data_IF_505835819475
#
_entry.id   IF_505835819475
#
_cell.length_a   1.000
_cell.length_b   1.000
_cell.length_c   1.000
_cell.angle_alpha   90.00
_cell.angle_beta   90.00
_cell.angle_gamma   90.00
#
_symmetry.space_group_name_H-M   'P 1'
#
loop_
_entity.id
_entity.type
_entity.pdbx_description
1 polymer ?
#
# COMPACT_ATOMS: atom_id res chain seq x y z
N UNK A 1 -29.80 18.11 -3.79
CA UNK A 1 -28.55 17.83 -2.76
C UNK A 1 -27.78 16.99 -2.85
N UNK A 2 -26.84 16.73 -3.77
CA UNK A 2 -25.88 15.47 -3.98
C UNK A 2 -24.79 15.35 -2.63
N UNK A 3 -25.18 14.21 -1.72
CA UNK A 3 -23.82 13.71 -1.01
C UNK A 3 -22.72 13.46 -1.86
N UNK A 4 -21.45 13.98 -1.37
CA UNK A 4 -20.50 13.96 -1.79
C UNK A 4 -20.21 12.69 -0.88
N UNK A 5 -19.96 11.85 -1.82
CA UNK A 5 -19.68 10.12 -0.76
C UNK A 5 -18.42 10.35 -0.52
N UNK A 6 -17.71 10.88 0.80
CA UNK A 6 -16.21 10.85 1.36
C UNK A 6 -16.12 9.31 1.11
N UNK A 7 -15.06 9.17 0.13
CA UNK A 7 -14.72 8.00 -0.13
C UNK A 7 -13.82 7.81 0.99
N UNK A 8 -14.13 6.72 2.40
CA UNK A 8 -13.23 6.78 3.58
C UNK A 8 -11.92 6.02 3.21
N UNK A 9 -10.87 6.70 2.75
CA UNK A 9 -9.66 6.24 2.31
C UNK A 9 -9.64 4.87 3.11
N UNK A 10 -9.46 4.10 2.26
CA UNK A 10 -9.24 2.64 2.94
C UNK A 10 -8.02 2.86 4.11
N UNK A 11 -7.74 2.31 5.22
CA UNK A 11 -6.90 2.70 6.69
C UNK A 11 -5.37 1.88 5.63
N UNK A 12 -4.03 2.56 5.84
CA UNK A 12 -2.83 1.92 5.07
C UNK A 12 -2.65 0.97 6.72
N UNK A 13 -2.47 -0.54 6.09
CA UNK A 13 -1.78 -1.26 7.17
C UNK A 13 -0.89 -0.24 7.93
N UNK A 14 -1.29 -0.92 9.40
CA UNK A 14 -0.30 -0.52 10.33
C UNK A 14 1.27 -0.63 9.52
N UNK A 15 2.51 0.47 10.36
CA UNK A 15 3.65 -0.04 9.89
C UNK A 15 4.54 -1.59 10.67
N UNK A 16 3.33 -1.88 11.66
CA UNK A 16 3.67 -3.31 12.34
C UNK A 16 3.85 -4.19 11.49
N UNK A 17 2.77 -3.89 10.64
CA UNK A 17 1.63 -5.10 9.60
C UNK A 17 2.93 -5.24 8.22
N UNK A 18 3.03 -4.21 7.80
CA UNK A 18 4.15 -3.93 6.80
C UNK A 18 4.94 -4.96 6.64
N UNK A 19 4.98 -5.82 5.61
CA UNK A 19 6.20 -6.63 6.01
C UNK A 19 7.65 -6.18 5.51
N UNK A 20 8.63 -6.40 6.45
CA UNK A 20 10.33 -6.26 5.83
C UNK A 20 10.71 -6.43 4.43
N UNK A 21 10.51 -7.47 4.02
CA UNK A 21 10.86 -8.56 2.51
C UNK A 21 9.72 -9.07 1.69
N UNK A 22 9.69 -8.80 0.78
CA UNK A 22 8.71 -9.15 -0.26
C UNK A 22 9.28 -9.75 -1.67
N UNK A 23 8.42 -10.08 -2.96
CA UNK A 23 8.60 -10.03 -3.82
C UNK A 23 7.68 -9.81 -4.91
N UNK A 24 7.95 -9.58 -5.85
CA UNK A 24 6.84 -9.64 -7.15
C UNK A 24 5.63 -10.35 -7.09
N UNK A 25 4.60 -9.65 -7.40
CA UNK A 25 3.75 -10.67 -7.41
C UNK A 25 2.50 -10.38 -8.64
N UNK A 26 1.86 -11.47 -9.25
CA UNK A 26 0.62 -10.63 -10.11
C UNK A 26 -0.40 -11.46 -10.10
N UNK A 27 -1.71 -11.15 -10.60
CA UNK A 27 -2.95 -11.47 -10.18
C UNK A 27 -3.24 -12.15 -11.12
N UNK A 28 -3.79 -13.48 -10.42
CA UNK A 28 -4.21 -14.35 -11.59
C UNK A 28 -5.72 -13.51 -12.52
N UNK A 29 -5.11 -14.07 -13.94
CA UNK A 29 -5.95 -13.15 -15.11
C UNK A 29 -7.02 -13.27 -15.42
N UNK A 30 -7.85 -14.90 -14.51
CA UNK A 30 -9.20 -15.72 -14.45
C UNK A 30 -9.51 -15.00 -13.41
N UNK A 31 -9.30 -15.27 -12.23
CA UNK A 31 -10.52 -15.67 -10.80
C UNK A 31 -10.47 -14.21 -9.99
N UNK A 32 -9.19 -13.37 -10.58
CA UNK A 32 -8.82 -11.89 -9.91
C UNK A 32 -8.57 -10.79 -11.32
N UNK A 33 -9.33 -10.99 -12.06
CA UNK A 33 -9.50 -10.18 -13.32
C UNK A 33 -10.48 -9.29 -12.80
N UNK A 34 -11.41 -9.07 -11.92
CA UNK A 34 -11.91 -7.46 -11.16
C UNK A 34 -11.12 -7.06 -10.40
N UNK A 35 -10.37 -7.38 -9.28
CA UNK A 35 -9.77 -6.90 -9.09
C UNK A 35 -8.93 -5.85 -8.95
N UNK A 36 -9.20 -4.31 -9.06
CA UNK A 36 -8.99 -3.02 -9.50
C UNK A 36 -7.81 -2.88 -8.42
N UNK A 37 -6.29 -2.84 -9.78
CA UNK A 37 -5.30 -2.46 -9.00
C UNK A 37 -5.48 -0.64 -8.38
N UNK A 38 -5.35 -0.37 -6.91
CA UNK A 38 -5.14 1.33 -7.02
C UNK A 38 -4.33 1.77 -7.00
N UNK A 39 -4.38 3.08 -7.04
CA UNK A 39 -3.26 4.39 -7.60
C UNK A 39 -2.41 4.27 -6.43
N UNK A 40 -1.51 5.15 -6.23
CA UNK A 40 -0.34 5.25 -5.88
C UNK A 40 -1.04 6.57 -5.42
N UNK A 41 -0.30 7.39 -3.60
CA UNK A 41 -0.05 8.72 -3.33
C UNK A 41 0.53 9.36 -4.54
N UNK A 42 1.60 9.10 -4.74
CA UNK A 42 2.82 9.50 -6.07
C UNK A 42 2.04 9.79 -7.49
N UNK A 43 0.59 9.37 -7.71
CA UNK A 43 0.05 9.14 -8.81
C UNK A 43 0.34 7.94 -9.84
N UNK A 44 1.03 6.87 -9.27
CA UNK A 44 1.41 5.57 -10.36
C UNK A 44 0.57 4.76 -10.02
N UNK A 45 0.45 3.61 -10.25
CA UNK A 45 -0.45 2.30 -9.94
C UNK A 45 0.25 1.49 -9.32
N UNK A 46 -0.26 0.66 -8.13
CA UNK A 46 0.07 -0.07 -6.98
C UNK A 46 0.65 -1.48 -7.63
N UNK A 47 2.17 -1.66 -7.23
CA UNK A 47 2.17 -3.46 -7.53
C UNK A 47 1.62 -3.93 -6.76
N UNK A 48 1.41 -5.36 -6.78
CA UNK A 48 1.48 -6.56 -6.32
C UNK A 48 2.42 -6.93 -5.58
N UNK A 49 2.59 -7.13 -4.57
CA UNK A 49 3.89 -7.80 -3.85
C UNK A 49 3.30 -9.43 -3.08
N UNK A 50 3.91 -10.00 -2.54
CA UNK A 50 3.87 -10.98 -1.79
C UNK A 50 4.99 -10.80 -0.57
N UNK A 51 4.70 -11.01 0.41
CA UNK A 51 5.25 -11.03 2.01
C UNK A 51 6.25 -12.39 2.13
N UNK A 52 7.62 -12.04 2.12
CA UNK A 52 8.30 -13.41 2.27
C UNK A 52 8.83 -13.26 3.65
N UNK A 53 8.51 -12.22 4.59
CA UNK A 53 9.12 -11.88 5.71
C UNK A 53 8.59 -12.85 6.91
N UNK A 54 9.62 -13.69 7.07
CA UNK A 54 9.56 -15.21 7.72
C UNK A 54 9.09 -15.03 9.41
N UNK A 55 9.67 -13.86 9.55
CA UNK A 55 10.10 -13.09 11.25
C UNK A 55 8.47 -12.68 11.28
N UNK A 56 7.17 -12.63 10.09
CA UNK A 56 5.77 -11.65 10.49
C UNK A 56 5.58 -13.19 9.97
N UNK A 57 4.95 -13.98 10.83
CA UNK A 57 4.17 -15.42 10.37
C UNK A 57 2.81 -14.91 9.95
N UNK A 58 1.83 -13.91 10.65
CA UNK A 58 0.72 -13.61 10.28
C UNK A 58 0.83 -12.94 9.37
N UNK A 59 1.91 -12.80 8.44
CA UNK A 59 1.95 -11.67 7.27
C UNK A 59 2.22 -12.24 5.77
N UNK A 60 3.23 -13.42 6.56
CA UNK A 60 4.25 -14.50 5.20
C UNK A 60 3.11 -15.40 4.33
N UNK A 61 3.65 -14.88 3.08
CA UNK A 61 2.87 -15.25 1.97
C UNK A 61 1.34 -14.98 1.47
N UNK A 62 1.20 -13.95 2.05
CA UNK A 62 0.08 -12.92 1.88
C UNK A 62 0.41 -11.67 1.22
N UNK A 63 -0.39 -11.67 -0.21
CA UNK A 63 -0.63 -10.77 -0.97
C UNK A 63 -0.94 -9.33 -0.52
N UNK A 64 -0.17 -8.14 -1.07
CA UNK A 64 -0.94 -6.66 -0.87
C UNK A 64 -0.12 -5.94 -1.90
N UNK A 65 -0.83 -4.60 -2.15
CA UNK A 65 -0.73 -3.66 -3.32
C UNK A 65 0.44 -2.69 -2.49
N UNK A 66 1.92 -2.34 -2.77
CA UNK A 66 2.65 -1.50 -2.28
C UNK A 66 3.00 -0.45 -3.93
N UNK A 67 3.58 0.99 -3.39
CA UNK A 67 3.51 1.78 -4.44
C UNK A 67 5.47 1.37 -4.91
N UNK A 68 5.54 1.42 -6.47
CA UNK A 68 6.88 0.86 -6.72
C UNK A 68 7.76 1.40 -6.64
N UNK A 69 7.65 3.36 -6.06
CA UNK A 69 8.48 4.35 -5.58
C UNK A 69 8.78 4.13 -4.14
N UNK A 70 7.73 3.11 -3.21
CA UNK A 70 8.12 3.05 -1.75
C UNK A 70 9.57 2.98 -1.38
N UNK A 71 10.52 2.68 -2.49
CA UNK A 71 11.53 2.87 -1.66
C UNK A 71 12.41 3.97 -1.39
N UNK A 72 11.33 5.02 -2.41
CA UNK A 72 11.92 6.62 -2.59
C UNK A 72 11.00 7.22 -1.79
N UNK A 73 10.04 6.78 -0.95
CA UNK A 73 9.19 7.83 -0.35
C UNK A 73 9.97 7.99 0.71
N UNK A 74 9.89 8.75 1.14
CA UNK A 74 10.87 9.65 2.69
C UNK A 74 10.17 8.88 3.74
N UNK A 75 11.31 8.48 4.20
CA UNK A 75 10.60 8.38 5.70
C UNK A 75 9.57 9.19 6.29
N UNK A 76 8.51 8.37 6.76
CA UNK A 76 7.23 8.85 7.38
C UNK A 76 7.68 9.76 8.46
N UNK A 77 7.23 10.87 8.44
CA UNK A 77 7.86 11.86 9.36
C UNK A 77 7.32 11.82 11.05
N UNK A 78 8.25 11.38 11.93
CA UNK A 78 8.05 11.35 13.10
C UNK A 78 7.45 11.90 14.34
N UNK A 79 7.19 13.33 13.78
CA UNK A 79 6.68 14.65 14.22
C UNK A 79 6.41 14.98 13.34
N UNK A 80 4.91 16.19 13.70
CA UNK A 80 4.10 16.68 12.99
C UNK A 80 4.71 17.74 12.36
N UNK A 81 5.76 18.42 12.92
CA UNK A 81 6.80 19.62 12.04
C UNK A 81 7.59 19.45 11.01
N UNK A 82 7.50 17.63 10.95
CA UNK A 82 8.72 17.10 9.81
C UNK A 82 7.89 16.98 7.98
N UNK A 83 6.38 17.68 8.44
CA UNK A 83 5.55 17.69 7.25
C UNK A 83 5.56 19.05 6.92
N UNK A 84 5.85 19.51 5.50
CA UNK A 84 5.59 20.93 5.08
C UNK A 84 4.48 20.98 5.08
N UNK A 85 4.20 22.78 5.36
CA UNK A 85 2.87 23.17 5.70
C UNK A 85 1.98 22.43 4.77
N UNK A 86 0.84 21.88 4.72
CA UNK A 86 0.02 21.53 3.20
C UNK A 86 -0.69 23.10 3.12
N UNK A 87 -0.63 23.76 1.91
CA UNK A 87 -1.30 24.48 1.10
C UNK A 87 -2.75 23.34 1.34
#
# INVERSE_FOLDING_TARGET
MASSGSRTRSACADQEDMPKTWREARLDKEKEKDVPTPPCWCGDVCKLKVSTDRKKSWTEGRRFFMCPNYAHDRQRPTNAYDLPPVC
#
